data_IF_364752104588
#
_entry.id   IF_364752104588
#
_cell.length_a   1.000
_cell.length_b   1.000
_cell.length_c   1.000
_cell.angle_alpha   90.00
_cell.angle_beta   90.00
_cell.angle_gamma   90.00
#
_symmetry.space_group_name_H-M   'P 1'
#
loop_
_entity.id
_entity.type
_entity.pdbx_description
1 polymer ?
#
# COMPACT_ATOMS: atom_id res chain seq x y z
N UNK A 1 -1.11 54.25 -41.75
CA UNK A 1 -0.26 52.96 -41.68
C UNK A 1 0.56 52.71 -40.03
N UNK A 2 0.03 51.87 -39.92
CA UNK A 2 1.00 50.79 -40.11
C UNK A 2 1.93 50.39 -38.71
N UNK A 3 2.03 49.12 -38.05
CA UNK A 3 1.37 47.98 -38.42
C UNK A 3 1.17 47.42 -36.93
N UNK A 4 0.03 46.51 -37.13
CA UNK A 4 -0.26 45.36 -36.47
C UNK A 4 0.73 44.52 -36.00
N UNK A 5 0.71 44.41 -34.40
CA UNK A 5 2.07 43.28 -33.95
C UNK A 5 1.66 42.19 -34.57
N UNK A 6 2.22 41.82 -35.67
CA UNK A 6 1.93 40.17 -35.91
C UNK A 6 2.85 39.43 -35.08
N UNK A 7 2.32 38.50 -33.78
CA UNK A 7 2.12 37.60 -33.38
C UNK A 7 2.39 36.17 -33.82
N UNK A 8 3.10 36.12 -34.51
CA UNK A 8 3.77 34.88 -35.06
C UNK A 8 2.71 33.56 -35.03
N UNK A 9 1.65 32.89 -35.67
CA UNK A 9 1.19 32.10 -35.40
C UNK A 9 1.55 31.18 -35.20
N UNK A 10 1.78 30.03 -34.13
CA UNK A 10 2.68 29.17 -33.96
C UNK A 10 1.60 28.00 -34.61
N UNK A 11 2.31 26.98 -35.49
CA UNK A 11 1.05 25.86 -35.99
C UNK A 11 1.13 24.62 -34.79
N UNK A 12 -0.16 24.31 -34.73
CA UNK A 12 -0.82 23.23 -33.79
C UNK A 12 0.39 22.02 -33.91
N UNK A 13 0.93 21.64 -34.87
CA UNK A 13 2.04 20.74 -34.82
C UNK A 13 3.30 21.18 -34.09
N UNK A 14 3.96 22.13 -34.64
CA UNK A 14 4.84 23.18 -33.97
C UNK A 14 4.73 22.91 -32.62
N UNK A 15 3.54 23.62 -31.97
CA UNK A 15 3.43 24.09 -30.76
C UNK A 15 3.21 22.73 -29.76
N UNK A 16 2.92 21.67 -30.57
CA UNK A 16 2.60 20.22 -29.48
C UNK A 16 4.49 19.55 -29.57
N UNK A 17 5.10 19.90 -30.90
CA UNK A 17 6.91 19.47 -30.62
C UNK A 17 7.81 20.26 -29.42
N UNK A 18 7.49 21.34 -29.69
CA UNK A 18 8.05 22.59 -28.35
C UNK A 18 7.25 22.14 -27.03
N UNK A 19 6.26 21.70 -27.09
CA UNK A 19 6.00 21.49 -25.15
C UNK A 19 5.69 19.87 -25.36
N UNK A 20 6.47 18.95 -26.14
CA UNK A 20 6.58 17.96 -25.39
C UNK A 20 8.18 18.18 -25.44
N UNK A 21 9.55 18.73 -25.82
CA UNK A 21 10.69 19.20 -25.88
C UNK A 21 10.18 19.59 -24.56
N UNK A 22 9.81 20.46 -24.18
CA UNK A 22 9.30 21.32 -22.95
C UNK A 22 9.74 20.30 -21.42
N UNK A 23 8.02 19.50 -22.11
CA UNK A 23 7.90 18.51 -20.88
C UNK A 23 9.12 17.08 -20.78
N UNK A 24 9.76 16.80 -21.58
CA UNK A 24 11.51 16.10 -21.48
C UNK A 24 12.00 16.65 -20.35
N UNK A 25 12.12 18.05 -21.19
CA UNK A 25 13.53 19.39 -20.03
C UNK A 25 13.13 19.32 -18.75
N UNK A 26 11.18 19.46 -18.52
CA UNK A 26 11.13 19.84 -17.19
C UNK A 26 11.23 18.09 -15.88
N UNK A 27 10.89 17.00 -17.25
CA UNK A 27 11.01 15.21 -16.73
C UNK A 27 12.65 15.45 -16.09
N UNK A 28 13.38 15.67 -16.60
CA UNK A 28 15.01 15.61 -16.29
C UNK A 28 15.53 16.73 -14.99
N UNK A 29 14.94 17.71 -15.22
CA UNK A 29 15.24 19.10 -14.01
C UNK A 29 14.38 18.17 -12.96
N UNK A 30 13.31 17.92 -12.74
CA UNK A 30 12.73 17.27 -11.56
C UNK A 30 13.36 15.94 -11.55
N UNK A 31 13.32 15.20 -11.87
CA UNK A 31 14.31 13.56 -11.80
C UNK A 31 15.48 14.04 -10.49
N UNK A 32 15.94 15.18 -11.10
CA UNK A 32 17.43 15.81 -10.32
C UNK A 32 17.20 16.15 -9.04
N UNK A 33 15.70 16.81 -8.91
CA UNK A 33 15.63 17.29 -7.40
C UNK A 33 14.59 16.46 -6.76
N UNK A 34 14.77 15.56 -6.19
CA UNK A 34 13.75 15.07 -5.12
C UNK A 34 12.71 15.55 -4.28
N UNK A 35 13.50 16.54 -3.91
CA UNK A 35 12.11 17.65 -2.83
C UNK A 35 11.30 18.03 -3.48
N UNK A 36 11.59 18.69 -4.92
CA UNK A 36 10.85 19.86 -5.85
C UNK A 36 9.60 18.33 -6.19
N UNK A 37 10.34 16.97 -6.97
CA UNK A 37 9.69 15.71 -7.08
C UNK A 37 8.71 15.18 -6.25
N UNK A 38 8.78 15.39 -4.99
CA UNK A 38 8.04 15.02 -4.00
C UNK A 38 7.48 16.37 -3.35
N UNK A 39 7.09 17.45 -3.69
CA UNK A 39 6.49 17.97 -3.81
C UNK A 39 5.21 18.20 -4.93
N UNK A 40 5.67 18.56 -5.70
CA UNK A 40 4.92 18.12 -7.30
C UNK A 40 3.91 16.91 -7.29
N UNK A 41 4.30 15.42 -6.95
CA UNK A 41 3.89 14.49 -6.68
C UNK A 41 2.49 14.85 -5.25
N UNK A 42 2.82 15.04 -4.32
CA UNK A 42 2.39 15.67 -2.90
C UNK A 42 1.19 16.83 -3.50
N UNK A 43 1.36 18.02 -4.27
CA UNK A 43 0.37 18.70 -4.62
C UNK A 43 -0.43 17.81 -5.87
N UNK A 44 -0.03 17.03 -6.81
CA UNK A 44 -0.90 16.63 -7.43
C UNK A 44 -1.95 15.85 -7.15
N UNK A 45 -1.57 14.69 -5.52
CA UNK A 45 -2.03 14.09 -4.72
C UNK A 45 -3.08 14.36 -3.75
N UNK A 46 -3.08 16.37 -3.29
CA UNK A 46 -3.92 17.13 -2.58
C UNK A 46 -5.33 17.44 -3.48
N UNK A 47 -4.65 17.68 -4.76
CA UNK A 47 -6.10 18.53 -5.96
C UNK A 47 -6.93 17.20 -5.86
N UNK A 48 -6.23 16.21 -6.08
CA UNK A 48 -7.54 14.98 -6.15
C UNK A 48 -8.04 14.35 -5.09
N UNK A 49 -7.47 14.86 -3.99
CA UNK A 49 -7.98 14.08 -2.29
C UNK A 49 -8.91 14.96 -2.00
N UNK A 50 -8.58 16.56 -2.08
CA UNK A 50 -9.19 17.94 -1.54
C UNK A 50 -10.18 18.72 -2.91
N UNK A 51 -10.21 18.63 -3.71
CA UNK A 51 -10.75 19.36 -4.89
C UNK A 51 -11.80 18.24 -5.98
N UNK A 52 -12.04 16.98 -5.18
CA UNK A 52 -13.03 16.51 -5.91
C UNK A 52 -13.98 16.81 -7.02
N UNK A 53 -14.61 17.60 -6.44
CA UNK A 53 -16.07 17.83 -6.80
C UNK A 53 -15.83 19.30 -7.80
N UNK A 54 -14.52 20.09 -8.10
CA UNK A 54 -14.64 21.15 -8.45
C UNK A 54 -14.04 20.48 -9.88
N UNK A 55 -13.79 19.62 -10.20
CA UNK A 55 -13.48 19.35 -11.91
C UNK A 55 -12.16 19.96 -12.72
N UNK A 56 -11.95 20.98 -11.83
CA UNK A 56 -10.55 21.43 -12.48
C UNK A 56 -9.20 20.88 -11.45
N UNK A 57 -8.24 20.00 -12.96
CA UNK A 57 -7.05 19.73 -12.47
C UNK A 57 -6.09 20.61 -13.16
N UNK A 58 -5.58 21.65 -12.08
CA UNK A 58 -4.50 22.36 -12.67
C UNK A 58 -3.02 21.87 -11.75
N UNK A 59 -2.90 20.52 -12.79
CA UNK A 59 -1.53 20.06 -12.69
C UNK A 59 -1.10 19.20 -13.64
N UNK A 60 0.35 19.37 -13.91
CA UNK A 60 0.75 18.87 -15.49
C UNK A 60 1.30 17.02 -14.76
N UNK A 61 1.12 16.78 -13.89
CA UNK A 61 1.66 15.64 -13.37
C UNK A 61 0.10 14.79 -14.39
N UNK A 62 0.78 13.52 -15.01
CA UNK A 62 -0.71 12.61 -15.12
C UNK A 62 -0.34 11.58 -14.63
N UNK A 63 -1.26 11.39 -12.84
CA UNK A 63 -1.42 10.53 -12.02
C UNK A 63 -2.93 10.54 -11.95
N UNK A 64 -3.70 9.03 -11.92
CA UNK A 64 -4.68 8.79 -11.50
C UNK A 64 -4.61 8.07 -9.99
N UNK A 65 -5.16 9.02 -9.29
CA UNK A 65 -5.31 8.70 -7.85
C UNK A 65 -7.04 8.15 -7.42
N UNK A 66 -6.94 6.75 -7.43
CA UNK A 66 -7.95 6.49 -7.16
C UNK A 66 -8.51 6.14 -5.66
N UNK A 67 -9.20 7.20 -5.21
CA UNK A 67 -10.09 6.82 -3.90
C UNK A 67 -11.42 6.35 -3.53
N UNK A 68 -11.18 5.33 -2.71
CA UNK A 68 -12.27 4.08 -2.65
C UNK A 68 -12.88 4.47 -1.04
N UNK A 69 -14.31 4.74 -1.28
CA UNK A 69 -15.07 5.33 -0.60
C UNK A 69 -15.90 4.40 0.43
N UNK A 70 -14.41 3.38 1.23
CA UNK A 70 -15.03 2.27 1.74
C UNK A 70 -16.27 2.25 2.86
N UNK A 71 -16.86 3.30 3.43
CA UNK A 71 -17.51 3.91 4.15
C UNK A 71 -18.96 3.78 3.35
N UNK A 72 -19.20 4.42 2.17
CA UNK A 72 -20.04 4.28 1.34
C UNK A 72 -20.16 3.04 0.80
N UNK A 73 -19.16 1.96 0.43
CA UNK A 73 -19.81 0.60 0.06
C UNK A 73 -19.96 -0.35 1.40
N UNK A 74 -19.53 -0.13 2.30
CA UNK A 74 -20.38 -0.34 3.94
C UNK A 74 -20.38 0.83 5.23
N UNK A 75 -21.75 0.58 5.12
CA UNK A 75 -21.87 1.87 5.86
C UNK A 75 -21.67 1.86 7.44
N UNK A 76 -21.85 0.50 7.69
CA UNK A 76 -21.22 -0.28 9.42
C UNK A 76 -19.64 0.34 9.65
N UNK A 77 -19.19 0.44 8.55
CA UNK A 77 -17.71 1.04 8.94
C UNK A 77 -17.69 2.78 9.52
N UNK A 78 -18.91 3.21 9.11
CA UNK A 78 -18.57 4.94 9.27
C UNK A 78 -17.88 4.84 10.92
N UNK A 79 -18.28 4.04 11.99
CA UNK A 79 -18.21 4.00 13.25
C UNK A 79 -16.94 3.19 13.54
N UNK A 80 -16.17 3.10 12.45
CA UNK A 80 -15.17 2.18 12.57
C UNK A 80 -14.18 3.40 13.20
N UNK A 81 -13.16 3.33 14.20
CA UNK A 81 -12.06 3.64 15.06
C UNK A 81 -10.86 4.49 13.82
N UNK A 82 -10.87 3.48 12.83
CA UNK A 82 -9.83 4.02 11.73
C UNK A 82 -10.27 5.25 10.63
N UNK A 83 -12.13 4.73 10.27
CA UNK A 83 -12.41 5.80 9.54
C UNK A 83 -12.71 6.86 10.40
N UNK A 84 -12.73 7.24 11.39
CA UNK A 84 -12.73 8.27 12.17
C UNK A 84 -11.49 9.31 12.13
N UNK A 85 -10.47 8.34 12.56
CA UNK A 85 -9.10 8.70 12.18
C UNK A 85 -8.91 9.60 11.30
N UNK A 86 -9.08 8.64 10.15
CA UNK A 86 -8.62 9.25 8.77
C UNK A 86 -9.55 10.47 8.04
N UNK A 87 -10.90 10.69 9.00
CA UNK A 87 -11.66 11.87 8.89
C UNK A 87 -10.83 13.09 9.67
N UNK A 88 -10.51 12.81 10.68
CA UNK A 88 -10.18 13.64 11.78
C UNK A 88 -8.69 14.36 10.44
N UNK A 89 -7.25 13.33 10.25
CA UNK A 89 -6.52 13.65 9.17
C UNK A 89 -6.89 14.50 8.36
N UNK A 90 -7.98 14.40 7.76
CA UNK A 90 -8.67 14.62 6.40
C UNK A 90 -8.96 16.55 6.96
N UNK A 91 -10.01 16.54 7.90
CA UNK A 91 -10.29 17.93 8.10
C UNK A 91 -8.73 18.79 8.68
N UNK A 92 -7.55 18.23 9.69
CA UNK A 92 -6.66 18.92 9.93
C UNK A 92 -6.11 19.23 8.56
N UNK A 93 -5.23 18.12 7.54
CA UNK A 93 -4.93 18.17 6.30
C UNK A 93 -5.71 19.78 5.22
N UNK A 94 -6.66 19.79 5.50
CA UNK A 94 -7.65 20.63 4.82
C UNK A 94 -7.73 22.15 5.03
N UNK A 95 -7.90 22.63 6.51
CA UNK A 95 -7.49 23.39 7.29
C UNK A 95 -6.43 23.97 7.38
N UNK A 96 -4.99 23.46 6.63
CA UNK A 96 -3.58 23.79 7.12
C UNK A 96 -3.89 23.85 5.51
N UNK A 97 -4.56 24.32 4.54
CA UNK A 97 -4.17 24.58 2.87
C UNK A 97 -5.23 25.13 2.49
N UNK A 98 -4.23 26.29 1.57
CA UNK A 98 -5.51 27.50 0.90
C UNK A 98 -6.55 26.65 0.49
N UNK A 99 -8.09 27.43 0.73
CA UNK A 99 -8.88 27.12 0.06
C UNK A 99 -8.93 26.87 -1.75
N UNK A 100 -8.23 28.10 -2.16
CA UNK A 100 -7.86 28.10 -3.86
C UNK A 100 -6.88 26.84 -4.23
N UNK A 101 -7.27 25.94 -4.73
CA UNK A 101 -6.33 25.03 -5.40
C UNK A 101 -5.25 26.10 -6.08
N UNK A 102 -4.76 27.21 -6.82
CA UNK A 102 -3.51 27.80 -7.57
C UNK A 102 -2.54 28.13 -6.28
N UNK A 103 -3.14 28.37 -5.35
CA UNK A 103 -2.60 28.97 -4.37
C UNK A 103 -1.39 28.02 -3.16
N UNK A 104 -1.67 26.69 -3.43
CA UNK A 104 -1.43 25.05 -2.94
C UNK A 104 0.08 25.20 -3.16
N UNK A 105 0.41 24.84 -4.12
CA UNK A 105 1.60 24.92 -4.80
C UNK A 105 2.78 26.15 -3.89
N UNK A 106 2.47 26.92 -3.72
CA UNK A 106 3.31 28.24 -3.16
C UNK A 106 2.92 27.68 -1.49
N UNK A 107 1.79 27.55 -0.74
CA UNK A 107 1.52 27.36 0.54
C UNK A 107 2.88 25.49 0.79
N UNK A 108 2.54 24.64 -0.26
CA UNK A 108 3.51 23.55 0.05
C UNK A 108 4.97 23.17 0.31
N UNK A 109 5.73 25.16 -0.63
CA UNK A 109 7.05 24.80 -0.55
C UNK A 109 7.10 25.91 0.75
N UNK A 110 6.18 26.63 1.59
CA UNK A 110 6.41 27.30 2.67
C UNK A 110 6.45 26.27 4.10
N UNK A 111 6.06 25.06 3.44
CA UNK A 111 5.85 23.81 4.75
C UNK A 111 7.16 23.08 5.18
N UNK A 112 7.12 22.74 6.32
CA UNK A 112 8.63 21.93 6.81
C UNK A 112 8.24 20.86 5.84
N UNK A 113 8.85 20.15 6.10
CA UNK A 113 9.78 18.74 5.25
C UNK A 113 8.30 17.64 6.18
N UNK A 114 8.32 17.82 7.43
CA UNK A 114 7.45 17.11 8.21
C UNK A 114 5.86 16.75 7.84
N UNK A 115 5.65 17.98 7.59
CA UNK A 115 4.23 18.59 7.48
C UNK A 115 3.68 18.21 6.00
N UNK A 116 4.61 18.54 5.22
CA UNK A 116 4.67 17.85 4.00
C UNK A 116 4.84 16.28 3.54
N UNK A 117 5.38 15.38 4.32
CA UNK A 117 6.01 13.75 4.47
C UNK A 117 4.23 13.92 5.29
N UNK A 118 3.93 14.49 6.38
CA UNK A 118 2.32 13.27 7.10
C UNK A 118 1.25 14.40 5.73
N UNK A 119 1.15 14.83 4.71
CA UNK A 119 0.30 15.27 3.79
C UNK A 119 0.44 13.94 2.95
N UNK A 120 1.30 13.96 2.46
CA UNK A 120 2.13 12.69 1.36
C UNK A 120 1.37 11.04 2.04
N UNK A 121 1.43 11.29 3.68
CA UNK A 121 1.43 9.45 4.31
C UNK A 121 -0.42 9.61 3.95
N UNK A 122 -0.73 10.75 4.23
CA UNK A 122 -2.12 10.83 4.25
C UNK A 122 -3.36 10.66 3.18
N UNK A 123 -2.70 11.56 1.93
CA UNK A 123 -3.27 11.20 0.40
C UNK A 123 -2.18 9.85 -0.20
N UNK A 124 -1.48 9.01 0.14
CA UNK A 124 -0.93 7.82 0.22
C UNK A 124 -2.32 6.58 0.50
N UNK A 125 -2.40 6.62 1.99
CA UNK A 125 -3.04 5.87 2.53
C UNK A 125 -4.62 6.18 2.26
N UNK A 126 -5.45 7.16 1.49
CA UNK A 126 -6.46 7.09 0.67
C UNK A 126 -6.75 6.53 -0.26
N UNK A 127 -5.55 6.23 -0.91
CA UNK A 127 -4.90 5.41 -2.28
C UNK A 127 -5.61 3.93 -1.79
N UNK A 128 -5.47 3.40 -0.66
CA UNK A 128 -5.07 2.10 -0.41
C UNK A 128 -6.16 1.16 -1.11
N UNK A 129 -6.54 0.18 -1.87
CA UNK A 129 -7.63 -0.52 -1.74
C UNK A 129 -7.06 -1.94 -1.73
N UNK A 130 -7.19 -2.35 -0.76
CA UNK A 130 -7.06 -3.82 0.16
C UNK A 130 -8.02 -4.43 0.32
N UNK A 131 -9.55 -3.95 -0.58
CA UNK A 131 -10.60 -5.22 -0.69
C UNK A 131 -10.66 -6.38 -1.64
N UNK A 132 -11.16 -7.35 -1.11
CA UNK A 132 -10.98 -8.81 -1.70
C UNK A 132 -12.81 -8.72 -2.40
N UNK A 133 -12.19 -8.95 -3.79
CA UNK A 133 -14.41 -9.21 -4.20
C UNK A 133 -14.06 -10.56 -4.55
N UNK A 134 -15.24 -11.12 -4.34
CA UNK A 134 -15.57 -12.67 -4.87
C UNK A 134 -14.53 -12.81 -5.96
N UNK A 135 -14.41 -12.16 -7.13
CA UNK A 135 -14.27 -12.37 -8.69
C UNK A 135 -13.20 -11.74 -8.66
N UNK A 136 -12.18 -11.09 -7.80
CA UNK A 136 -10.77 -11.08 -7.94
C UNK A 136 -9.80 -12.15 -8.02
N UNK A 137 -8.61 -11.81 -8.91
CA UNK A 137 -7.57 -12.76 -9.47
C UNK A 137 -6.79 -13.11 -7.94
N UNK A 138 -6.93 -14.50 -7.46
CA UNK A 138 -6.07 -14.43 -6.44
C UNK A 138 -4.44 -13.85 -6.40
N UNK A 139 -4.32 -13.64 -5.22
CA UNK A 139 -2.71 -12.47 -4.93
C UNK A 139 -2.64 -11.40 -5.49
N UNK A 140 -3.20 -10.92 -6.47
CA UNK A 140 -3.21 -9.33 -7.19
C UNK A 140 -3.14 -8.19 -5.78
N UNK A 141 -4.18 -8.01 -5.15
CA UNK A 141 -4.32 -6.83 -4.14
C UNK A 141 -4.00 -7.42 -3.14
N UNK A 142 -3.73 -8.85 -2.39
CA UNK A 142 -3.90 -9.80 -1.14
C UNK A 142 -1.79 -9.22 -0.83
N UNK A 143 -1.07 -9.62 -1.85
CA UNK A 143 0.20 -9.68 -1.87
C UNK A 143 0.79 -7.96 -1.23
N UNK A 144 0.53 -6.96 -2.34
CA UNK A 144 1.36 -5.75 -1.98
C UNK A 144 0.64 -5.41 -0.75
N UNK A 145 -0.87 -5.71 -0.17
CA UNK A 145 -1.35 -5.10 0.68
C UNK A 145 -0.93 -6.18 2.37
N UNK A 146 -0.42 -6.99 1.54
CA UNK A 146 0.11 -7.45 3.16
C UNK A 146 1.50 -7.38 3.59
N UNK A 147 2.35 -6.99 2.52
CA UNK A 147 3.62 -6.35 2.46
C UNK A 147 3.41 -4.86 3.47
N UNK A 148 2.60 -3.89 2.77
CA UNK A 148 2.48 -2.83 3.79
C UNK A 148 1.91 -2.88 4.93
N UNK A 149 0.79 -3.52 5.55
CA UNK A 149 0.78 -4.29 6.49
C UNK A 149 1.64 -4.74 7.24
N UNK A 150 2.42 -5.36 7.28
CA UNK A 150 3.67 -5.84 7.85
C UNK A 150 4.59 -4.82 7.88
N UNK A 151 4.88 -3.73 6.91
CA UNK A 151 5.66 -2.42 7.16
C UNK A 151 5.33 -1.52 8.10
N UNK A 152 4.32 -1.61 8.37
CA UNK A 152 3.43 0.00 9.03
C UNK A 152 3.06 -0.96 10.60
N UNK A 153 3.01 -2.32 10.81
CA UNK A 153 3.06 -3.05 11.86
C UNK A 153 1.08 -3.06 11.92
N UNK A 154 0.28 -3.38 11.37
CA UNK A 154 -0.85 -3.56 10.95
C UNK A 154 -1.50 -4.74 12.10
N UNK A 155 -1.58 -4.32 13.15
CA UNK A 155 -2.41 -5.47 14.52
C UNK A 155 -4.29 -5.43 14.21
N UNK A 156 -4.59 -5.55 13.47
CA UNK A 156 -6.02 -5.78 13.05
C UNK A 156 -6.49 -6.55 14.16
N UNK A 157 -6.30 -7.17 15.63
CA UNK A 157 -6.89 -7.21 16.57
C UNK A 157 -7.24 -6.37 17.61
N UNK A 158 -6.53 -5.24 17.47
CA UNK A 158 -6.71 -3.80 18.45
C UNK A 158 -7.97 -3.11 17.72
N UNK A 159 -8.15 -3.58 16.21
CA UNK A 159 -9.39 -2.72 15.69
C UNK A 159 -10.77 -3.40 15.52
N UNK A 160 -10.42 -5.04 15.70
CA UNK A 160 -11.82 -5.79 15.20
C UNK A 160 -11.69 -7.03 16.37
N UNK A 161 -12.89 -7.45 17.01
CA UNK A 161 -12.09 -8.65 17.50
C UNK A 161 -14.27 -9.72 17.52
N UNK A 162 -14.12 -10.45 16.94
CA UNK A 162 -15.16 -11.30 15.63
C UNK A 162 -16.38 -11.26 17.31
N UNK A 163 -17.59 -11.19 16.74
CA UNK A 163 -18.67 -11.66 17.44
C UNK A 163 -19.89 -11.64 16.81
N UNK A 164 -20.69 -12.75 17.48
CA UNK A 164 -22.17 -13.36 16.80
C UNK A 164 -22.99 -12.19 15.83
N UNK A 165 -22.62 -10.51 16.06
CA UNK A 165 -22.85 -9.82 15.27
C UNK A 165 -22.55 -9.58 13.99
N UNK A 166 -21.08 -9.43 14.00
CA UNK A 166 -20.19 -8.85 12.87
C UNK A 166 -19.89 -10.34 12.11
N UNK A 167 -19.36 -10.83 12.57
CA UNK A 167 -18.66 -12.23 12.13
C UNK A 167 -19.88 -13.85 12.24
N UNK A 168 -19.49 -14.31 13.26
CA UNK A 168 -20.27 -15.90 13.51
C UNK A 168 -21.63 -16.12 12.85
N UNK A 169 -22.82 -14.90 13.18
CA UNK A 169 -23.85 -14.72 12.59
C UNK A 169 -23.86 -15.33 11.17
N UNK A 170 -22.99 -14.75 10.28
CA UNK A 170 -22.97 -14.84 9.06
C UNK A 170 -22.14 -15.80 8.45
N UNK A 171 -21.27 -16.36 8.98
CA UNK A 171 -19.87 -17.66 9.07
C UNK A 171 -21.23 -19.03 8.81
N UNK A 172 -21.07 -19.74 8.07
CA UNK A 172 -21.54 -21.44 8.14
C UNK A 172 -21.02 -22.01 9.37
N UNK A 173 -22.08 -22.89 9.80
CA UNK A 173 -22.38 -24.00 11.17
C UNK A 173 -20.33 -24.08 11.06
N UNK A 174 -20.07 -24.92 10.12
CA UNK A 174 -18.82 -25.65 9.67
C UNK A 174 -17.57 -24.25 10.37
N UNK A 175 -17.65 -23.11 9.67
CA UNK A 175 -16.74 -22.01 9.99
C UNK A 175 -16.57 -21.46 11.53
N UNK A 176 -18.37 -21.49 11.52
CA UNK A 176 -17.71 -21.04 13.26
C UNK A 176 -16.86 -22.65 14.32
N UNK A 177 -17.38 -23.29 13.70
CA UNK A 177 -16.64 -24.64 14.72
C UNK A 177 -15.05 -24.62 14.59
N UNK A 178 -14.61 -24.47 13.00
CA UNK A 178 -13.21 -24.69 12.79
C UNK A 178 -12.30 -23.17 13.81
N UNK A 179 -13.31 -21.98 13.43
CA UNK A 179 -12.79 -20.53 14.25
C UNK A 179 -12.32 -21.01 15.92
N UNK A 180 -13.77 -21.81 16.49
CA UNK A 180 -13.39 -22.18 17.95
C UNK A 180 -12.16 -23.26 18.20
N UNK A 181 -12.09 -24.30 17.45
CA UNK A 181 -11.11 -24.98 17.24
C UNK A 181 -9.64 -24.74 16.58
N UNK A 182 -9.66 -23.36 15.73
CA UNK A 182 -8.36 -22.86 15.70
C UNK A 182 -7.64 -21.82 16.93
N UNK A 183 -8.91 -21.51 17.74
CA UNK A 183 -9.06 -20.28 19.01
C UNK A 183 -8.42 -20.91 20.22
N UNK A 184 -9.03 -22.01 21.05
CA UNK A 184 -9.23 -23.05 21.77
C UNK A 184 -9.41 -24.31 21.71
N UNK A 185 -8.76 -25.08 20.48
CA UNK A 185 -8.51 -26.37 20.24
C UNK A 185 -10.00 -27.50 20.15
N UNK A 186 -9.94 -28.51 19.76
CA UNK A 186 -10.58 -29.60 19.43
C UNK A 186 -11.78 -29.52 20.34
N UNK A 187 -11.71 -29.67 21.88
CA UNK A 187 -12.93 -30.05 22.99
C UNK A 187 -13.47 -29.11 22.66
N UNK A 188 -13.22 -27.34 22.37
CA UNK A 188 -14.10 -26.13 22.75
C UNK A 188 -15.18 -26.50 21.61
N UNK A 189 -14.53 -26.77 20.43
CA UNK A 189 -15.80 -27.33 18.74
C UNK A 189 -16.52 -27.93 19.27
N UNK A 190 -16.51 -29.28 20.24
CA UNK A 190 -17.26 -30.33 20.65
C UNK A 190 -18.71 -29.86 21.68
N UNK A 191 -17.87 -28.97 22.32
CA UNK A 191 -19.06 -28.72 23.14
C UNK A 191 -19.84 -27.20 22.07
N UNK A 192 -20.02 -27.30 21.34
CA UNK A 192 -20.79 -26.29 20.48
C UNK A 192 -21.36 -27.04 19.54
N UNK A 193 -21.00 -27.91 18.67
CA UNK A 193 -21.50 -28.67 17.51
C UNK A 193 -23.14 -29.21 17.66
N UNK A 194 -23.46 -29.16 18.61
CA UNK A 194 -24.97 -29.84 18.47
C UNK A 194 -25.62 -28.46 18.43
N UNK A 195 -25.21 -27.38 18.83
CA UNK A 195 -26.15 -26.07 18.80
C UNK A 195 -26.99 -25.70 17.33
N UNK A 196 -27.62 -24.88 17.38
CA UNK A 196 -28.40 -24.49 16.72
C UNK A 196 -27.39 -23.08 16.31
N UNK A 197 -27.51 -22.81 14.89
CA UNK A 197 -26.70 -21.59 14.41
C UNK A 197 -26.69 -20.22 14.78
N UNK A 198 -27.94 -19.42 15.15
CA UNK A 198 -27.65 -18.53 16.37
C UNK A 198 -27.34 -18.61 17.49
N UNK A 199 -27.47 -20.08 18.05
CA UNK A 199 -26.79 -20.05 19.83
C UNK A 199 -25.13 -20.11 19.65
N UNK A 200 -25.10 -20.95 18.72
CA UNK A 200 -23.49 -21.45 18.35
C UNK A 200 -22.45 -19.93 17.98
N UNK A 201 -23.40 -19.38 17.50
CA UNK A 201 -22.84 -18.14 17.11
C UNK A 201 -22.38 -17.27 18.27
N UNK A 202 -23.24 -17.11 19.00
CA UNK A 202 -23.35 -16.59 20.52
C UNK A 202 -22.27 -17.01 21.62
N UNK A 203 -22.32 -17.95 21.74
CA UNK A 203 -21.34 -19.04 22.66
C UNK A 203 -20.02 -18.87 21.75
N UNK A 204 -19.54 -18.91 20.67
CA UNK A 204 -18.28 -18.63 19.59
C UNK A 204 -17.85 -17.69 20.22
N UNK A 205 -18.42 -16.27 20.05
CA UNK A 205 -18.22 -14.95 20.53
C UNK A 205 -17.66 -15.30 22.19
N UNK A 206 -18.40 -15.99 22.86
CA UNK A 206 -17.93 -16.19 24.49
C UNK A 206 -16.49 -17.09 24.22
N UNK A 207 -16.52 -18.00 23.45
CA UNK A 207 -15.48 -18.44 23.91
C UNK A 207 -14.03 -18.70 22.94
N UNK A 208 -13.86 -17.39 22.33
CA UNK A 208 -13.11 -16.40 21.06
C UNK A 208 -12.75 -15.39 21.67
N UNK A 209 -13.50 -15.24 22.98
CA UNK A 209 -13.35 -13.30 23.40
C UNK A 209 -11.94 -13.83 24.16
N UNK A 210 -11.29 -12.65 23.89
CA UNK A 210 -9.58 -12.72 24.76
C UNK A 210 -8.36 -13.54 24.35
N UNK A 211 -8.88 -14.17 23.14
CA UNK A 211 -7.80 -15.11 22.52
C UNK A 211 -7.02 -14.30 21.60
N UNK A 212 -7.44 -13.16 20.80
CA UNK A 212 -6.95 -12.31 19.56
C UNK A 212 -7.14 -13.34 18.41
N UNK A 213 -7.92 -14.32 17.89
CA UNK A 213 -8.00 -15.10 17.28
C UNK A 213 -9.07 -14.10 16.15
N UNK A 214 -8.25 -14.18 14.54
CA UNK A 214 -8.50 -13.29 13.38
C UNK A 214 -9.53 -14.46 12.58
N UNK A 215 -10.40 -14.37 12.01
CA UNK A 215 -10.69 -14.27 10.50
C UNK A 215 -9.49 -14.57 9.51
N UNK A 216 -9.26 -15.28 8.41
CA UNK A 216 -8.52 -15.29 7.76
C UNK A 216 -7.72 -14.10 6.90
N UNK A 217 -9.15 -13.56 6.48
CA UNK A 217 -8.91 -12.23 5.28
C UNK A 217 -7.91 -10.71 6.67
N UNK A 218 -8.22 -11.72 8.37
CA UNK A 218 -7.86 -9.91 8.55
C UNK A 218 -6.58 -10.55 9.47
N UNK A 219 -5.87 -11.62 8.81
CA UNK A 219 -4.54 -12.34 9.50
C UNK A 219 -3.74 -11.15 8.73
N UNK A 220 -2.65 -10.99 9.69
CA UNK A 220 -1.48 -9.72 8.74
C UNK A 220 -0.28 -11.67 8.66
N UNK A 221 0.12 -12.38 7.60
CA UNK A 221 0.74 -13.39 7.72
C UNK A 221 2.23 -12.74 8.16
N UNK A 222 2.98 -13.96 9.02
CA UNK A 222 3.83 -13.39 10.05
C UNK A 222 3.88 -12.93 10.94
N UNK A 223 2.34 -12.38 11.61
CA UNK A 223 2.30 -11.81 12.93
C UNK A 223 1.14 -13.22 13.92
N UNK A 224 1.29 -14.19 13.25
CA UNK A 224 1.21 -15.02 13.81
C UNK A 224 1.75 -15.48 15.12
N UNK A 225 1.37 -15.18 16.47
CA UNK A 225 2.20 -15.45 17.71
C UNK A 225 2.37 -16.99 17.80
N UNK A 226 3.76 -17.17 17.86
CA UNK A 226 4.04 -18.68 18.24
C UNK A 226 3.10 -19.27 19.03
N UNK A 227 2.00 -20.19 18.29
CA UNK A 227 2.11 -21.34 18.92
C UNK A 227 2.95 -21.79 19.46
N UNK A 228 2.93 -22.62 20.40
CA UNK A 228 4.49 -22.87 21.14
C UNK A 228 4.61 -24.39 20.79
N UNK A 229 5.28 -24.83 19.38
CA UNK A 229 5.75 -25.92 19.19
C UNK A 229 6.54 -26.84 20.13
N UNK A 230 5.83 -27.96 20.11
CA UNK A 230 6.45 -28.69 20.90
C UNK A 230 7.90 -28.93 20.89
N UNK A 231 9.00 -28.70 21.68
CA UNK A 231 10.35 -28.96 21.25
C UNK A 231 10.51 -30.11 21.54
N UNK A 232 11.55 -30.71 20.14
CA UNK A 232 11.54 -32.37 20.17
C UNK A 232 12.75 -32.85 21.45
N UNK A 233 12.64 -32.94 22.54
CA UNK A 233 13.41 -33.44 23.52
C UNK A 233 14.98 -34.16 22.95
N UNK A 234 16.03 -33.71 23.04
CA UNK A 234 17.24 -34.00 23.06
C UNK A 234 17.56 -35.38 22.94
N UNK A 235 18.74 -35.45 22.50
CA UNK A 235 19.93 -36.48 22.20
C UNK A 235 20.59 -36.40 20.89
N UNK A 236 21.41 -36.60 20.21
CA UNK A 236 23.06 -36.62 20.77
C UNK A 236 23.95 -35.91 20.53
N UNK A 237 25.09 -35.97 21.51
CA UNK A 237 26.22 -35.13 21.72
C UNK A 237 27.39 -35.80 21.46
N UNK A 238 28.01 -35.73 20.35
CA UNK A 238 29.10 -36.80 19.98
C UNK A 238 30.19 -35.68 19.57
N UNK A 239 31.11 -35.78 20.04
CA UNK A 239 32.54 -34.84 19.73
C UNK A 239 33.11 -34.96 18.60
N UNK A 240 33.53 -34.65 17.50
CA UNK A 240 35.07 -34.51 17.35
C UNK A 240 35.80 -33.20 16.30
N UNK A 241 36.94 -32.75 16.36
CA UNK A 241 37.28 -31.43 15.57
C UNK A 241 37.96 -31.84 14.05
N UNK A 242 38.33 -30.29 14.21
CA UNK A 242 39.43 -30.08 13.09
C UNK A 242 39.14 -30.19 11.44
N UNK A 243 39.60 -29.58 10.42
CA UNK A 243 40.34 -29.04 10.29
C UNK A 243 40.21 -27.90 9.17
N UNK A 244 40.45 -26.77 8.78
CA UNK A 244 40.54 -25.90 7.94
C UNK A 244 40.64 -26.59 5.91
N UNK A 245 39.94 -26.08 5.06
CA UNK A 245 40.54 -25.33 3.95
C UNK A 245 39.93 -24.27 3.35
N UNK A 246 40.67 -23.73 2.97
CA UNK A 246 41.76 -23.55 2.03
C UNK A 246 40.58 -23.01 0.49
N UNK A 247 40.55 -21.71 0.24
CA UNK A 247 39.82 -21.14 -1.09
C UNK A 247 40.78 -21.42 -2.06
N UNK A 248 40.50 -22.45 -3.44
CA UNK A 248 41.39 -22.80 -4.30
C UNK A 248 41.52 -21.46 -4.84
N UNK A 249 42.69 -21.61 -5.30
CA UNK A 249 43.80 -20.81 -6.28
C UNK A 249 43.31 -20.41 -7.53
N UNK A 250 42.20 -20.30 -8.53
CA UNK A 250 41.76 -19.76 -9.13
C UNK A 250 41.72 -18.58 -9.74
N UNK A 251 41.75 -17.24 -8.54
CA UNK A 251 41.14 -16.20 -8.59
C UNK A 251 42.70 -14.84 -7.97
N UNK A 252 44.07 -15.30 -8.40
CA UNK A 252 45.31 -14.58 -8.28
C UNK A 252 45.76 -14.71 -9.69
N UNK A 253 45.09 -13.35 -10.09
CA UNK A 253 45.69 -11.98 -10.77
C UNK A 253 46.32 -12.41 -12.29
N UNK A 254 47.17 -11.61 -12.98
CA UNK A 254 45.96 -10.45 -13.50
C UNK A 254 46.83 -9.81 -14.99
N UNK A 255 46.29 -8.80 -15.82
CA UNK A 255 46.87 -7.80 -16.43
C UNK A 255 46.54 -7.63 -18.22
N UNK A 256 46.21 -6.60 -18.68
CA UNK A 256 46.94 -5.36 -19.61
C UNK A 256 46.17 -5.82 -21.58
N UNK A 257 45.21 -5.05 -21.58
CA UNK A 257 45.57 -4.46 -23.18
C UNK A 257 44.62 -4.71 -24.00
N UNK A 258 43.63 -3.98 -24.59
CA UNK A 258 43.12 -4.16 -25.86
C UNK A 258 44.35 -4.01 -27.21
N UNK A 259 43.79 -3.72 -28.56
CA UNK A 259 42.42 -3.65 -29.04
C UNK A 259 42.43 -3.98 -30.28
N UNK A 260 41.30 -4.78 -31.29
CA UNK A 260 41.24 -5.02 -32.52
C UNK A 260 39.86 -4.40 -32.66
N UNK A 261 39.77 -4.13 -34.35
CA UNK A 261 38.63 -3.63 -34.93
C UNK A 261 38.02 -4.83 -35.88
N UNK A 262 36.56 -4.31 -36.55
CA UNK A 262 36.05 -5.10 -37.50
C UNK A 262 34.48 -5.85 -37.49
N UNK A 263 33.45 -5.12 -37.46
CA UNK A 263 32.07 -5.91 -37.66
C UNK A 263 31.25 -5.36 -38.01
N UNK A 264 31.03 -4.57 -39.18
CA UNK A 264 30.34 -4.06 -39.72
C UNK A 264 28.74 -4.75 -40.49
N UNK A 265 27.59 -4.05 -39.93
CA UNK A 265 26.46 -3.72 -40.29
C UNK A 265 25.65 -4.95 -40.95
N UNK A 266 24.24 -4.87 -40.78
CA UNK A 266 23.17 -4.12 -41.35
C UNK A 266 21.99 -3.75 -40.42
N UNK A 267 20.96 -2.59 -41.03
CA UNK A 267 19.67 -2.31 -40.54
C UNK A 267 19.23 -2.14 -42.07
N UNK A 268 17.94 -3.09 -42.43
CA UNK A 268 17.06 -2.23 -43.29
C UNK A 268 15.58 -2.36 -42.68
N UNK A 269 14.75 -1.49 -42.66
CA UNK A 269 13.92 -0.48 -43.72
C UNK A 269 12.84 -1.42 -44.15
N UNK A 270 11.69 -1.19 -43.54
CA UNK A 270 10.30 -0.71 -44.24
C UNK A 270 9.55 -0.12 -43.14
#
# INVERSE_FOLDING_TARGET
MEADEGSAVISDRLLSDLTSGRTLGLGDALARDPDAALLALLHALTLQTFDRESGARETCLDIEVRHIALTRAAPRLADNPAAIALAQRHADGSQQLPVRPQDRWKALRSFDHDSRHDLLAYCTALSLNAVILPHDRPGRTVTPAVRIAQQVGLDMTRSFTPTAANDFGRTTKTGILAAVRQAKGEAAGQLIDHLRKADMAVEAERLVAGTGWLPQPLRTPGDDGEAPSPAPDGVDRGSAAETGLALPAFLTEPDASTPSDAGAWPQAAE
#
